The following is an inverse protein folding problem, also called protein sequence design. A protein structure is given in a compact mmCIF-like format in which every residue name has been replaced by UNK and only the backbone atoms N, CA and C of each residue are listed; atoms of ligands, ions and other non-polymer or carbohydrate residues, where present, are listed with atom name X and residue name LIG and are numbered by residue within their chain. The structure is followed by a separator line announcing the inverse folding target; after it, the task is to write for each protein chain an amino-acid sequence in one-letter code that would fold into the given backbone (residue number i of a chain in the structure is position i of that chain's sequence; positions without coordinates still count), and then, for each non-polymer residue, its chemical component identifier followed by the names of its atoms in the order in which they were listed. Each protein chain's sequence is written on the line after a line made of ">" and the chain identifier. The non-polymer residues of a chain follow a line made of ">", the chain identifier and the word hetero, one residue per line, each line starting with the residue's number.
data_IF_728251132541
#
_entry.id   IF_728251132541
#
_cell.length_a   1.000
_cell.length_b   1.000
_cell.length_c   1.000
_cell.angle_alpha   90.00
_cell.angle_beta   90.00
_cell.angle_gamma   90.00
#
_symmetry.space_group_name_H-M   'P 1'
#
loop_
_entity.id
_entity.type
_entity.pdbx_description
1 polymer ?
#
# COMPACT_ATOMS: atom_id res chain seq x y z
N UNK A 1 2.29 11.56 -33.60
CA UNK A 1 1.29 11.22 -32.33
C UNK A 1 2.71 9.81 -31.54
N UNK A 2 3.29 10.26 -31.18
CA UNK A 2 4.32 9.41 -30.09
C UNK A 2 3.28 9.16 -28.67
N UNK A 3 3.49 7.60 -28.27
CA UNK A 3 2.70 7.09 -27.32
C UNK A 3 3.53 7.66 -26.20
N UNK A 4 3.23 8.35 -25.13
CA UNK A 4 3.55 8.83 -23.86
C UNK A 4 3.14 8.92 -23.36
N UNK A 5 2.23 7.47 -22.70
CA UNK A 5 1.70 6.66 -21.55
C UNK A 5 2.52 5.51 -20.93
N UNK A 6 4.15 5.81 -20.91
CA UNK A 6 4.77 5.36 -20.11
C UNK A 6 4.33 5.89 -18.46
N UNK A 7 2.98 5.58 -17.89
CA UNK A 7 3.56 5.48 -16.38
C UNK A 7 4.55 5.07 -15.78
N UNK A 8 5.78 5.86 -15.19
CA UNK A 8 6.71 5.49 -14.76
C UNK A 8 6.64 4.93 -13.45
N UNK A 9 5.23 4.18 -13.29
CA UNK A 9 5.56 3.31 -12.67
C UNK A 9 6.77 1.65 -12.76
N UNK A 10 8.03 2.73 -13.03
CA UNK A 10 8.92 1.70 -13.65
C UNK A 10 9.07 1.04 -12.41
N UNK A 11 9.60 -0.62 -12.63
CA UNK A 11 9.47 -1.45 -11.38
C UNK A 11 10.31 -0.57 -9.86
N UNK A 12 9.33 -0.26 -9.44
CA UNK A 12 9.58 0.17 -7.99
C UNK A 12 9.44 -1.24 -7.10
N UNK A 13 10.26 -2.25 -7.70
CA UNK A 13 11.22 -2.62 -6.44
C UNK A 13 12.25 -1.95 -6.25
N UNK A 14 11.58 -1.02 -4.97
CA UNK A 14 12.86 -0.25 -4.60
C UNK A 14 14.26 -0.23 -4.58
N UNK A 15 15.25 0.29 -5.19
CA UNK A 15 16.22 0.48 -5.30
C UNK A 15 16.42 0.29 -3.46
N UNK A 16 17.21 -0.88 -3.02
CA UNK A 16 17.23 -1.43 -1.48
C UNK A 16 19.08 -0.15 -1.53
N UNK A 17 18.60 1.04 -1.38
CA UNK A 17 19.52 1.81 -0.58
C UNK A 17 19.75 1.24 0.74
N UNK A 18 21.07 0.81 1.23
CA UNK A 18 21.09 0.13 2.61
C UNK A 18 21.37 1.43 3.42
N UNK A 19 20.60 1.37 4.57
CA UNK A 19 21.28 2.20 5.43
C UNK A 19 22.66 1.82 6.12
N UNK A 20 23.18 2.85 6.37
CA UNK A 20 25.22 2.87 6.78
C UNK A 20 25.47 1.57 7.66
N UNK A 21 25.76 0.30 7.70
CA UNK A 21 25.31 -0.64 8.79
C UNK A 21 26.22 -0.43 10.21
N UNK A 22 26.83 0.46 10.22
CA UNK A 22 27.87 1.19 11.29
C UNK A 22 26.53 1.92 12.16
N UNK A 23 25.34 2.24 12.00
CA UNK A 23 24.25 2.11 12.65
C UNK A 23 23.43 1.27 13.33
N UNK A 24 24.43 0.79 14.32
CA UNK A 24 23.57 -0.86 15.12
C UNK A 24 22.95 -0.31 16.14
N UNK A 25 22.08 -1.38 16.60
CA UNK A 25 20.65 -1.19 16.43
C UNK A 25 20.33 -0.97 18.14
N UNK A 26 20.86 -0.83 19.07
CA UNK A 26 20.44 -0.80 20.73
C UNK A 26 19.80 0.63 21.40
N UNK A 27 19.97 1.32 20.59
CA UNK A 27 18.65 2.30 20.53
C UNK A 27 17.69 2.47 19.44
N UNK A 28 17.03 1.36 19.12
CA UNK A 28 15.94 2.10 17.70
C UNK A 28 15.20 2.41 18.22
N UNK A 29 14.51 3.56 18.11
CA UNK A 29 13.39 4.20 18.82
C UNK A 29 12.19 2.93 18.61
N UNK A 30 10.95 2.87 19.50
CA UNK A 30 10.23 2.14 20.07
C UNK A 30 9.13 2.10 18.24
N UNK A 31 9.03 3.30 17.67
CA UNK A 31 8.25 3.56 17.02
C UNK A 31 8.53 2.40 15.37
N UNK A 32 9.74 1.81 15.63
CA UNK A 32 10.62 1.04 14.60
C UNK A 32 10.60 -0.69 14.72
N UNK A 33 9.72 -0.69 15.77
CA UNK A 33 8.81 -2.21 15.86
C UNK A 33 7.66 -2.59 15.38
N UNK A 34 7.40 -3.63 14.10
CA UNK A 34 6.34 -3.56 13.49
C UNK A 34 5.64 -4.43 14.35
N UNK A 35 5.36 -4.94 15.50
CA UNK A 35 4.34 -5.53 16.88
C UNK A 35 3.73 -4.51 17.42
N UNK A 36 4.43 -3.53 17.91
CA UNK A 36 3.90 -1.96 18.50
C UNK A 36 2.78 -1.41 17.72
N UNK A 37 3.34 -1.21 16.40
CA UNK A 37 2.38 -1.21 15.20
C UNK A 37 1.49 -1.46 15.14
N UNK A 38 1.06 -3.09 15.12
CA UNK A 38 0.21 -4.20 15.11
C UNK A 38 -0.99 -3.86 16.10
N UNK A 39 -0.26 -3.90 17.56
CA UNK A 39 -0.98 -3.09 19.00
C UNK A 39 -1.48 -2.17 18.62
N UNK A 40 -0.45 -1.15 18.35
CA UNK A 40 -1.30 -0.02 18.14
C UNK A 40 -2.87 -0.01 17.34
N UNK A 41 -2.51 -0.52 16.27
CA UNK A 41 -3.87 -0.43 15.62
C UNK A 41 -4.93 -1.55 15.72
N UNK A 42 -4.48 -2.08 17.37
CA UNK A 42 -5.87 -2.98 17.69
C UNK A 42 -5.66 -4.18 16.62
N UNK A 43 -4.76 -4.33 15.79
CA UNK A 43 -4.65 -6.18 15.14
C UNK A 43 -3.96 -7.01 15.81
N UNK A 44 -3.04 -6.57 16.78
CA UNK A 44 -2.77 -7.78 17.96
C UNK A 44 -2.76 -7.47 19.56
N UNK A 45 -2.90 -7.94 20.95
CA UNK A 45 -3.18 -7.64 21.86
C UNK A 45 -1.61 -7.18 22.49
N UNK A 46 -1.38 -6.00 23.13
CA UNK A 46 -0.24 -5.24 23.82
C UNK A 46 -0.59 -5.89 25.12
N UNK A 47 0.94 -6.40 25.59
CA UNK A 47 1.36 -6.81 27.36
C UNK A 47 2.14 -4.84 27.69
N UNK A 48 2.23 -3.96 26.74
CA UNK A 48 2.14 -3.24 27.10
C UNK A 48 1.65 -2.01 27.73
N UNK A 49 1.23 -1.27 28.61
CA UNK A 49 0.25 -0.41 29.63
C UNK A 49 -0.10 0.35 28.68
N UNK A 50 1.00 1.65 28.04
CA UNK A 50 0.77 2.75 27.23
C UNK A 50 0.37 2.43 26.41
N UNK A 51 0.26 1.27 25.43
CA UNK A 51 -0.20 0.58 23.85
C UNK A 51 -1.74 0.12 24.04
N UNK A 52 -2.47 -0.07 25.57
CA UNK A 52 -3.76 -0.11 25.66
C UNK A 52 -4.94 1.13 25.57
N UNK A 53 -4.83 0.62 23.58
CA UNK A 53 -6.24 2.09 23.29
C UNK A 53 -7.54 1.23 23.54
N UNK A 54 -8.00 2.13 24.05
CA UNK A 54 -9.62 2.20 24.78
C UNK A 54 -11.00 2.06 23.24
N UNK A 55 -10.63 3.16 22.27
CA UNK A 55 -11.41 3.74 21.60
C UNK A 55 -10.72 3.48 19.62
N UNK A 56 -11.48 3.81 18.96
CA UNK A 56 -10.93 4.30 17.77
C UNK A 56 -9.94 5.37 17.66
N UNK A 57 -10.74 6.56 18.68
CA UNK A 57 -10.46 7.77 18.56
C UNK A 57 -9.15 8.09 18.87
N UNK A 58 -8.64 7.12 20.09
CA UNK A 58 -7.63 7.13 20.56
C UNK A 58 -6.57 6.43 19.81
N UNK A 59 -7.40 5.28 18.97
CA UNK A 59 -6.31 4.74 18.67
C UNK A 59 -5.26 5.58 16.95
N UNK A 60 -6.61 6.97 16.38
CA UNK A 60 -6.26 7.30 15.62
C UNK A 60 -5.36 8.12 15.99
N UNK A 61 -5.51 8.82 16.99
CA UNK A 61 -4.21 9.93 17.49
C UNK A 61 -3.08 9.50 17.82
N UNK A 62 -3.42 8.27 18.76
CA UNK A 62 -2.11 7.67 18.48
C UNK A 62 -1.12 7.24 17.42
N UNK A 63 -1.56 6.54 16.44
CA UNK A 63 -1.23 6.79 15.19
C UNK A 63 -0.89 7.91 13.98
N UNK A 64 -1.37 9.02 14.08
CA UNK A 64 -1.23 10.05 13.91
C UNK A 64 -0.22 10.85 14.62
N UNK A 65 -0.09 10.63 15.92
CA UNK A 65 1.01 11.42 16.60
C UNK A 65 2.37 10.35 16.58
N UNK A 66 2.51 9.11 16.53
CA UNK A 66 3.79 8.39 17.18
C UNK A 66 4.17 7.91 15.78
N UNK A 67 3.57 7.88 14.50
CA UNK A 67 3.90 6.85 13.52
C UNK A 67 3.80 7.63 12.33
N UNK A 68 2.60 7.64 11.80
CA UNK A 68 2.67 8.92 10.53
C UNK A 68 3.00 10.08 10.51
N UNK A 69 3.45 10.89 11.42
CA UNK A 69 3.93 12.38 11.43
C UNK A 69 5.43 11.82 11.04
N UNK A 70 5.89 10.77 12.06
CA UNK A 70 7.45 10.50 11.56
C UNK A 70 7.83 9.84 10.52
N UNK A 71 6.95 9.29 9.59
CA UNK A 71 6.99 9.32 8.52
C UNK A 71 6.80 9.72 7.51
N UNK A 72 5.94 10.71 7.79
CA UNK A 72 5.16 11.66 6.58
C UNK A 72 6.10 13.46 6.41
N UNK A 73 6.72 13.65 7.78
CA UNK A 73 7.65 14.53 8.19
C UNK A 73 8.84 14.56 8.74
N UNK A 74 9.68 15.62 8.36
CA UNK A 74 11.00 15.93 9.21
C UNK A 74 12.14 15.02 8.82
N UNK A 75 13.48 15.09 9.72
CA UNK A 75 14.73 14.20 8.83
C UNK A 75 14.47 12.73 9.10
N UNK A 76 13.15 12.18 9.70
CA UNK A 76 13.09 10.16 10.16
C UNK A 76 11.96 10.06 8.79
N UNK A 77 11.40 10.97 8.32
CA UNK A 77 10.82 10.77 7.11
C UNK A 77 11.85 9.76 5.79
N UNK A 78 13.08 10.26 5.59
CA UNK A 78 13.91 9.69 5.13
C UNK A 78 14.78 8.55 5.44
N UNK A 79 14.95 8.16 6.90
CA UNK A 79 14.83 6.97 6.98
C UNK A 79 14.82 5.74 6.61
N UNK A 80 16.17 5.41 5.75
CA UNK A 80 15.81 3.82 4.90
C UNK A 80 15.31 2.84 6.07
N UNK A 81 15.34 2.60 6.98
CA UNK A 81 14.71 1.70 8.47
C UNK A 81 13.20 1.30 7.89
N UNK A 82 12.70 2.64 7.56
CA UNK A 82 11.30 3.00 7.49
C UNK A 82 10.78 1.32 6.50
N UNK A 83 11.85 1.45 5.43
CA UNK A 83 11.56 0.38 4.25
C UNK A 83 11.39 -1.40 4.87
N UNK A 84 12.35 -1.35 5.91
CA UNK A 84 12.52 -2.52 6.35
C UNK A 84 11.13 -3.03 7.71
N UNK A 85 11.06 -1.86 8.28
CA UNK A 85 9.70 -2.11 9.47
C UNK A 85 8.39 -2.09 8.77
N UNK A 86 8.07 -1.55 7.67
CA UNK A 86 7.01 -2.15 6.91
C UNK A 86 6.69 -3.01 5.75
N UNK A 87 7.89 -3.43 5.38
CA UNK A 87 7.98 -5.15 4.62
C UNK A 87 7.90 -6.26 5.96
N UNK A 88 8.32 -6.01 7.00
CA UNK A 88 8.50 -7.04 8.15
C UNK A 88 6.49 -6.50 8.74
N UNK A 89 6.02 -5.47 8.86
CA UNK A 89 4.81 -5.71 9.31
C UNK A 89 4.00 -6.27 8.18
N UNK A 90 3.93 -5.79 6.53
CA UNK A 90 2.78 -6.18 5.34
C UNK A 90 3.05 -7.68 5.56
N UNK A 91 4.13 -8.20 5.85
CA UNK A 91 4.71 -9.94 5.91
C UNK A 91 3.68 -10.31 6.82
N UNK A 92 3.45 -9.87 7.86
CA UNK A 92 3.00 -10.23 9.33
C UNK A 92 1.76 -9.70 9.48
N UNK A 93 1.14 -8.79 9.25
CA UNK A 93 0.02 -8.13 9.76
C UNK A 93 -0.94 -8.33 8.84
N UNK A 94 -0.42 -8.10 7.75
CA UNK A 94 -1.53 -7.88 6.32
C UNK A 94 -2.27 -8.01 6.41
N UNK A 95 -3.07 -9.44 7.01
CA UNK A 95 -4.22 -9.91 6.54
C UNK A 95 -5.03 -9.66 8.11
N UNK A 96 -4.35 -8.96 9.03
CA UNK A 96 -5.37 -8.63 9.81
C UNK A 96 -5.94 -7.46 9.78
N UNK A 97 -4.48 -6.21 8.94
CA UNK A 97 -5.46 -4.92 8.47
C UNK A 97 -6.19 -5.05 7.54
N UNK A 98 -6.06 -5.60 6.90
CA UNK A 98 -7.28 -6.22 5.65
C UNK A 98 -8.41 -6.72 6.06
N UNK A 99 -8.55 -7.15 7.53
CA UNK A 99 -9.73 -8.09 8.09
C UNK A 99 -10.49 -6.64 8.67
N UNK A 100 -9.53 -6.12 9.00
CA UNK A 100 -10.12 -4.64 10.19
C UNK A 100 -10.37 -3.86 9.27
N UNK A 101 -9.53 -3.47 8.29
CA UNK A 101 -10.25 -2.46 7.20
C UNK A 101 -12.14 -3.09 6.43
N UNK A 102 -11.74 -4.29 6.32
CA UNK A 102 -13.32 -4.55 5.45
C UNK A 102 -14.42 -4.89 6.57
N UNK A 103 -13.85 -4.88 8.03
CA UNK A 103 -15.11 -5.15 9.09
C UNK A 103 -14.85 -3.74 10.17
N UNK A 104 -14.87 -3.05 9.81
CA UNK A 104 -14.68 -1.55 10.54
C UNK A 104 -15.10 -1.71 11.93
N UNK A 105 -14.36 -1.31 13.04
CA UNK A 105 -15.01 -1.16 13.97
C UNK A 105 -15.84 0.35 14.11
N UNK A 106 -17.29 0.82 14.79
CA UNK A 106 -17.87 1.69 15.10
C UNK A 106 -16.98 2.72 15.30
N UNK A 107 -17.06 3.89 15.22
CA UNK A 107 -16.57 5.14 15.55
C UNK A 107 -16.53 5.03 17.39
N UNK A 108 -15.60 5.61 17.63
CA UNK A 108 -15.49 5.19 19.26
C UNK A 108 -16.84 6.27 19.55
N UNK A 109 -17.29 5.80 20.98
CA UNK A 109 -18.79 7.02 21.54
C UNK A 109 -18.03 8.04 21.94
N UNK A 110 -16.87 8.30 22.08
CA UNK A 110 -16.16 9.80 22.24
C UNK A 110 -15.90 10.30 21.12
N UNK A 111 -16.24 10.38 19.74
CA UNK A 111 -15.45 10.35 18.62
C UNK A 111 -16.62 11.63 18.68
N UNK A 112 -15.96 13.05 18.52
CA UNK A 112 -16.49 14.23 18.29
C UNK A 112 -15.86 14.81 16.98
N UNK A 113 -15.77 13.73 16.21
CA UNK A 113 -15.55 14.13 14.41
C UNK A 113 -16.93 14.77 13.88
N UNK A 114 -17.12 15.56 13.39
CA UNK A 114 -18.02 16.19 12.50
C UNK A 114 -18.93 15.46 11.85
N UNK A 115 -20.35 15.44 11.71
CA UNK A 115 -21.21 14.47 10.63
C UNK A 115 -20.40 14.19 9.60
N UNK A 116 -19.75 15.13 8.93
CA UNK A 116 -18.87 14.91 7.28
C UNK A 116 -17.68 13.91 7.47
N UNK A 117 -16.89 13.95 8.66
CA UNK A 117 -16.11 13.26 8.77
C UNK A 117 -16.79 11.41 9.18
N UNK A 118 -17.37 11.65 9.89
CA UNK A 118 -18.48 10.42 10.22
C UNK A 118 -18.85 9.97 9.00
N UNK A 119 -19.29 10.64 8.07
CA UNK A 119 -19.62 9.65 6.63
C UNK A 119 -18.53 9.43 5.78
N UNK A 120 -17.20 10.06 6.04
CA UNK A 120 -15.92 9.75 5.43
C UNK A 120 -14.95 8.40 6.03
N UNK A 121 -15.79 8.27 7.15
CA UNK A 121 -14.98 7.09 7.99
C UNK A 121 -15.05 5.78 6.89
N UNK A 122 -15.84 5.00 6.31
CA UNK A 122 -15.48 4.09 5.47
C UNK A 122 -14.32 4.05 4.69
N UNK A 123 -13.70 5.41 4.03
CA UNK A 123 -12.75 5.54 3.29
C UNK A 123 -11.66 6.00 4.20
N UNK A 124 -12.01 7.08 5.17
CA UNK A 124 -10.77 7.45 6.00
C UNK A 124 -11.00 7.24 7.18
N UNK A 125 -9.97 6.22 7.14
CA UNK A 125 -9.40 5.73 8.49
C UNK A 125 -8.12 5.16 8.34
N UNK A 126 -7.59 4.76 9.80
CA UNK A 126 -6.41 4.81 10.14
C UNK A 126 -5.84 3.44 8.93
N UNK A 127 -6.59 2.24 8.82
CA UNK A 127 -6.38 1.27 8.51
C UNK A 127 -6.34 1.38 6.72
N UNK A 128 -7.27 2.24 5.85
CA UNK A 128 -6.67 3.02 4.86
C UNK A 128 -5.67 3.69 4.57
N UNK A 129 -5.11 4.71 6.24
CA UNK A 129 -3.99 4.98 5.58
C UNK A 129 -2.92 3.93 6.49
N UNK A 130 -2.96 2.87 6.83
CA UNK A 130 -1.98 2.08 6.73
C UNK A 130 -1.62 1.40 5.63
N UNK A 131 -2.69 1.41 4.69
CA UNK A 131 -2.56 0.69 3.76
C UNK A 131 -1.58 0.82 2.48
N UNK A 132 -1.40 2.55 2.73
CA UNK A 132 -0.43 2.84 1.87
C UNK A 132 0.85 3.02 2.10
N UNK A 133 1.75 2.11 3.48
CA UNK A 133 2.71 2.24 3.69
C UNK A 133 2.98 0.48 3.51
N UNK A 134 2.11 -0.31 2.80
CA UNK A 134 2.52 -1.38 2.90
C UNK A 134 3.42 -1.69 1.61
N UNK A 135 4.21 -2.49 2.20
CA UNK A 135 5.22 -3.12 1.03
C UNK A 135 4.48 -3.51 -0.27
N UNK A 136 4.33 -2.97 -1.47
CA UNK A 136 3.96 -3.52 -2.72
C UNK A 136 4.11 -4.85 -3.00
N UNK A 137 5.31 -6.15 -3.19
CA UNK A 137 5.46 -6.79 -2.95
C UNK A 137 4.88 -7.76 -2.29
N UNK A 138 4.24 -7.72 -1.11
CA UNK A 138 4.09 -8.68 0.35
C UNK A 138 2.37 -7.83 0.18
N UNK A 139 1.77 -7.03 -0.26
CA UNK A 139 0.32 -7.04 -0.90
C UNK A 139 0.18 -7.58 -2.26
N UNK A 140 1.35 -7.66 -2.60
CA UNK A 140 0.90 -8.06 -4.33
C UNK A 140 0.82 -10.05 -3.85
N UNK A 141 1.91 -10.36 -3.05
CA UNK A 141 1.84 -11.64 -3.05
C UNK A 141 0.29 -11.94 -2.55
N UNK A 142 -0.02 -11.42 -0.91
CA UNK A 142 -1.48 -11.51 -0.63
C UNK A 142 -2.36 -11.29 -1.13
N UNK A 143 -2.43 -10.24 -1.95
CA UNK A 143 -3.90 -10.10 -3.05
C UNK A 143 -3.98 -11.34 -4.28
N UNK A 144 -2.43 -12.03 -4.42
CA UNK A 144 -2.43 -13.38 -5.24
C UNK A 144 -3.02 -14.74 -4.09
N UNK A 145 -2.91 -14.89 -3.12
CA UNK A 145 -2.90 -15.59 -2.41
C UNK A 145 -4.28 -16.56 -2.27
N UNK A 146 -4.07 -17.92 -1.33
CA UNK A 146 -5.83 -18.52 -1.21
C UNK A 146 -6.16 -18.03 0.02
N UNK A 147 -5.80 -17.13 0.57
CA UNK A 147 -6.08 -16.87 2.10
C UNK A 147 -7.61 -16.15 2.01
N UNK A 148 -8.48 -16.50 2.82
CA UNK A 148 -9.75 -16.38 2.35
C UNK A 148 -10.40 -14.69 2.26
N UNK A 149 -9.61 -14.07 2.82
CA UNK A 149 -9.90 -12.63 2.78
C UNK A 149 -9.54 -12.20 1.37
N UNK A 150 -8.16 -12.50 1.22
CA UNK A 150 -7.57 -12.09 -0.17
C UNK A 150 -8.62 -12.74 -1.30
N UNK A 151 -8.55 -13.81 -1.56
CA UNK A 151 -9.56 -14.65 -2.29
C UNK A 151 -11.00 -14.13 -2.77
N UNK A 152 -11.18 -13.54 -4.38
CA UNK A 152 -11.87 -13.02 -4.83
C UNK A 152 -11.88 -11.87 -4.84
N UNK A 153 -11.02 -10.81 -4.47
CA UNK A 153 -10.31 -9.74 -4.87
C UNK A 153 -11.77 -8.55 -3.51
N UNK A 154 -11.85 -9.30 -2.43
CA UNK A 154 -13.25 -8.53 -1.34
C UNK A 154 -12.39 -7.38 -1.10
N UNK A 155 -11.06 -6.70 -1.22
CA UNK A 155 -10.71 -5.64 -0.46
C UNK A 155 -11.10 -4.73 -1.74
N UNK A 156 -10.59 -5.00 -3.19
CA UNK A 156 -10.38 -4.07 -4.16
C UNK A 156 -12.07 -3.72 -4.53
N UNK A 157 -13.34 -4.73 -4.16
CA UNK A 157 -14.08 -4.74 -4.16
C UNK A 157 -15.00 -3.69 -3.29
N UNK A 158 -14.68 -3.87 -1.92
CA UNK A 158 -14.79 -2.87 -1.26
C UNK A 158 -14.62 -1.15 -1.01
N UNK A 159 -13.41 -1.48 -1.58
CA UNK A 159 -12.38 0.27 -1.82
C UNK A 159 -13.61 0.73 -2.94
N UNK A 160 -13.80 0.01 -4.24
CA UNK A 160 -14.24 0.63 -5.12
C UNK A 160 -15.78 1.24 -4.61
N UNK A 161 -16.61 0.40 -3.69
CA UNK A 161 -17.80 0.37 -3.79
C UNK A 161 -18.01 1.50 -2.32
N UNK A 162 -17.07 1.77 -1.57
CA UNK A 162 -16.62 2.93 -0.75
C UNK A 162 -16.84 4.16 -1.21
N UNK A 163 -15.32 4.21 -2.09
CA UNK A 163 -14.96 5.22 -3.07
C UNK A 163 -16.17 5.78 -3.80
N UNK A 164 -16.70 4.86 -4.60
CA UNK A 164 -18.72 5.41 -5.25
C UNK A 164 -19.65 5.86 -4.56
N UNK A 165 -19.86 5.27 -3.49
CA UNK A 165 -20.91 5.75 -2.25
C UNK A 165 -20.04 7.25 -1.92
N UNK A 166 -19.11 7.22 -1.46
CA UNK A 166 -18.90 8.79 -0.88
C UNK A 166 -18.48 9.77 -1.95
N UNK A 167 -18.22 9.61 -3.37
CA UNK A 167 -17.54 10.82 -4.21
C UNK A 167 -18.25 12.00 -4.45
N UNK A 168 -19.88 11.42 -4.19
CA UNK A 168 -21.02 13.40 -4.49
C UNK A 168 -20.32 13.71 -3.33
N UNK A 169 -19.92 13.50 -2.42
CA UNK A 169 -19.91 15.00 -1.26
C UNK A 169 -18.27 15.35 -1.45
N UNK A 170 -17.16 14.75 -2.33
CA UNK A 170 -16.16 15.44 -3.05
C UNK A 170 -16.08 15.88 -4.25
N UNK A 171 -17.34 16.48 -4.63
CA UNK A 171 -18.24 17.45 -5.60
C UNK A 171 -17.46 18.60 -6.10
N UNK A 172 -16.88 19.01 -4.94
CA UNK A 172 -16.79 20.49 -4.41
C UNK A 172 -15.39 21.47 -3.43
N UNK A 173 -15.25 20.34 -3.15
CA UNK A 173 -14.07 20.51 -1.99
C UNK A 173 -12.56 20.16 -2.29
N UNK A 174 -11.76 21.38 -1.74
CA UNK A 174 -10.50 20.90 -2.10
C UNK A 174 -9.80 20.51 -1.13
N UNK A 175 -10.49 20.38 0.05
CA UNK A 175 -10.05 19.69 1.54
C UNK A 175 -9.97 18.28 1.55
N UNK A 176 -10.62 18.03 0.56
CA UNK A 176 -10.13 16.30 0.79
C UNK A 176 -9.60 15.79 0.21
N UNK A 177 -8.69 16.43 -1.01
CA UNK A 177 -7.63 15.75 -1.91
C UNK A 177 -6.38 14.47 -1.61
N UNK A 178 -5.99 15.05 -0.26
CA UNK A 178 -5.73 14.41 0.39
C UNK A 178 -5.96 12.44 0.21
N UNK A 179 -7.36 12.34 0.49
CA UNK A 179 -8.56 11.24 0.84
C UNK A 179 -8.94 10.52 -0.39
N UNK A 180 -8.93 11.58 -1.53
CA UNK A 180 -9.52 11.22 -3.20
C UNK A 180 -8.41 10.62 -3.28
N UNK A 181 -7.01 11.28 -3.37
CA UNK A 181 -5.68 10.71 -3.93
C UNK A 181 -5.52 9.09 -3.36
N UNK A 182 -5.43 9.03 -1.46
CA UNK A 182 -4.82 7.65 -1.35
C UNK A 182 -6.00 6.98 -1.48
N UNK A 183 -7.14 6.70 -1.80
CA UNK A 183 -8.44 6.25 -2.38
C UNK A 183 -8.22 5.57 -3.81
N UNK A 184 -7.41 6.41 -4.51
CA UNK A 184 -7.60 5.98 -6.35
C UNK A 184 -6.70 5.70 -6.13
N UNK A 185 -4.78 5.96 -5.80
CA UNK A 185 -3.98 5.33 -5.72
C UNK A 185 -3.89 3.71 -4.77
N UNK A 186 -4.61 3.42 -3.76
CA UNK A 186 -4.75 2.24 -3.15
C UNK A 186 -5.54 1.06 -4.20
N UNK A 187 -6.40 1.79 -4.89
CA UNK A 187 -7.50 1.17 -5.34
C UNK A 187 -6.41 0.83 -6.90
N UNK A 188 -5.97 1.46 -7.68
CA UNK A 188 -4.77 1.61 -8.84
C UNK A 188 -3.80 0.13 -8.13
N UNK A 189 -3.52 0.56 -7.26
CA UNK A 189 -2.69 -0.47 -6.45
C UNK A 189 -2.63 -1.70 -6.44
N UNK A 190 -4.39 -2.17 -6.08
CA UNK A 190 -5.20 -3.01 -5.43
C UNK A 190 -5.41 -4.10 -6.98
N UNK A 191 -5.82 -3.52 -7.85
CA UNK A 191 -6.41 -3.55 -9.09
C UNK A 191 -5.12 -4.11 -9.73
N UNK A 192 -3.53 -3.74 -9.91
CA UNK A 192 -2.41 -3.85 -10.10
C UNK A 192 -2.38 -5.49 -9.71
N UNK A 193 -2.29 -5.19 -8.59
CA UNK A 193 -2.26 -6.58 -7.37
C UNK A 193 -3.14 -7.59 -7.59
N UNK A 194 -4.58 -7.41 -8.00
CA UNK A 194 -5.44 -8.81 -8.01
C UNK A 194 -5.12 -9.30 -9.51
N UNK A 195 -5.08 -10.68 -8.90
CA UNK A 195 -5.37 -11.68 -10.50
C UNK A 195 -6.92 -11.27 -11.13
N UNK A 196 -8.03 -11.07 -10.31
CA UNK A 196 -9.22 -11.20 -10.77
C UNK A 196 -9.81 -9.84 -10.63
N UNK A 197 -10.32 -9.49 -11.31
CA UNK A 197 -11.14 -8.04 -11.70
C UNK A 197 -12.80 -8.24 -10.48
N UNK A 198 -12.85 -8.52 -9.23
CA UNK A 198 -14.12 -8.91 -9.36
C UNK A 198 -15.23 -6.91 -9.08
N UNK A 199 -14.66 -6.48 -9.51
CA UNK A 199 -15.48 -4.78 -9.17
C UNK A 199 -16.95 -5.04 -10.39
N UNK A 200 -17.99 -5.00 -9.59
CA UNK A 200 -19.36 -5.13 -10.72
C UNK A 200 -19.49 -4.19 -11.90
N UNK A 201 -19.99 -3.98 -12.86
CA UNK A 201 -19.71 -3.19 -13.97
C UNK A 201 -20.18 -1.94 -13.75
N UNK A 202 -21.50 -2.26 -12.66
CA UNK A 202 -22.10 -1.07 -12.25
C UNK A 202 -20.62 0.09 -11.62
N UNK A 203 -20.79 -0.51 -10.44
CA UNK A 203 -19.70 -0.08 -9.76
C UNK A 203 -18.71 0.38 -10.39
N UNK A 204 -17.78 -0.50 -10.96
CA UNK A 204 -16.89 0.37 -12.90
C UNK A 204 -17.45 1.14 -13.10
N UNK A 205 -18.90 1.62 -14.10
CA UNK A 205 -18.69 2.80 -14.37
C UNK A 205 -19.28 3.85 -13.92
N UNK A 206 -20.04 4.22 -12.57
CA UNK A 206 -19.39 5.08 -11.79
C UNK A 206 -18.48 5.35 -11.30
N UNK A 207 -17.94 4.48 -10.97
CA UNK A 207 -16.52 4.93 -10.67
C UNK A 207 -15.55 6.06 -11.97
N UNK A 208 -15.59 4.84 -13.40
CA UNK A 208 -15.18 5.88 -14.32
C UNK A 208 -15.55 7.32 -13.92
N UNK A 209 -16.55 7.54 -14.04
CA UNK A 209 -17.32 9.04 -14.28
C UNK A 209 -16.74 9.85 -13.28
N UNK A 210 -16.85 9.36 -11.79
CA UNK A 210 -16.06 10.14 -10.88
C UNK A 210 -14.51 10.44 -11.49
N UNK A 211 -13.76 9.36 -11.57
CA UNK A 211 -12.52 9.43 -11.82
C UNK A 211 -12.26 9.87 -12.99
N UNK A 212 -13.35 10.78 -14.08
CA UNK A 212 -12.68 11.42 -15.18
C UNK A 212 -13.27 13.01 -14.55
N UNK A 213 -14.57 13.32 -13.58
CA UNK A 213 -14.78 14.41 -13.21
C UNK A 213 -13.53 15.00 -12.50
N UNK A 214 -12.47 14.10 -11.98
CA UNK A 214 -11.64 14.39 -10.66
C UNK A 214 -10.94 14.62 -11.66
N UNK A 215 -10.34 14.48 -12.38
CA UNK A 215 -9.14 13.91 -13.76
C UNK A 215 -9.30 15.65 -14.08
N UNK A 216 -10.60 15.85 -14.85
CA UNK A 216 -10.86 17.07 -15.53
C UNK A 216 -10.94 18.67 -14.78
N UNK A 217 -10.56 18.43 -12.86
CA UNK A 217 -10.80 19.04 -12.21
C UNK A 217 -9.43 20.04 -12.36
N UNK A 218 -9.61 21.76 -12.63
CA UNK A 218 -8.28 22.47 -12.74
C UNK A 218 -7.45 23.06 -11.82
N UNK A 219 -8.52 22.99 -10.44
CA UNK A 219 -8.23 23.70 -9.44
C UNK A 219 -7.58 22.56 -7.64
N UNK A 220 -6.94 21.49 -8.50
CA UNK A 220 -6.08 20.69 -7.74
C UNK A 220 -5.36 21.61 -7.41
N UNK A 221 -5.04 21.81 -5.78
CA UNK A 221 -3.91 22.77 -5.26
C UNK A 221 -2.12 21.81 -5.69
N UNK A 222 -1.18 22.70 -6.07
CA UNK A 222 0.03 22.48 -6.72
C UNK A 222 0.48 22.31 -5.19
N UNK A 223 0.03 22.80 -4.03
CA UNK A 223 1.00 22.76 -2.71
C UNK A 223 0.52 21.64 -1.61
N UNK A 224 -0.94 21.24 -2.17
CA UNK A 224 -1.05 20.58 -1.29
C UNK A 224 -0.52 19.01 -1.51
N UNK A 225 -0.31 18.89 -2.72
CA UNK A 225 0.33 18.07 -3.31
C UNK A 225 1.86 17.90 -3.86
N UNK A 226 2.88 17.24 -2.67
CA UNK A 226 4.16 17.00 -2.62
C UNK A 226 4.08 16.64 -4.62
N UNK A 227 5.50 17.11 -4.90
CA UNK A 227 6.01 16.66 -6.26
C UNK A 227 5.52 15.27 -7.02
N UNK A 228 5.40 14.15 -6.22
CA UNK A 228 4.83 12.77 -6.75
C UNK A 228 3.43 12.39 -6.98
N UNK A 229 2.47 13.90 -6.42
CA UNK A 229 1.33 13.35 -6.18
C UNK A 229 0.19 14.35 -7.79
N UNK A 230 0.34 13.95 -8.68
CA UNK A 230 -0.42 14.06 -9.43
C UNK A 230 -1.75 12.70 -9.88
N UNK A 231 -2.88 14.08 -8.99
CA UNK A 231 -4.28 13.25 -8.42
C UNK A 231 -5.10 13.26 -9.97
N UNK A 232 -4.78 14.52 -10.95
CA UNK A 232 -5.63 13.93 -12.55
C UNK A 232 -5.29 13.06 -13.30
N UNK A 233 -3.37 13.36 -13.21
CA UNK A 233 -3.04 11.83 -13.72
C UNK A 233 -3.30 10.36 -13.61
N UNK A 234 -3.37 10.86 -11.56
CA UNK A 234 -3.50 9.06 -11.36
C UNK A 234 -4.89 8.73 -11.55
N UNK A 235 -6.23 9.93 -11.71
CA UNK A 235 -7.59 9.01 -11.57
C UNK A 235 -7.53 8.59 -13.31
N UNK A 236 -6.70 9.47 -14.25
CA UNK A 236 -6.75 9.09 -15.44
C UNK A 236 -6.00 7.82 -15.90
N UNK A 237 -5.13 7.45 -14.93
CA UNK A 237 -4.60 6.37 -15.55
C UNK A 237 -5.60 5.20 -14.75
N UNK A 238 -5.99 5.69 -13.74
CA UNK A 238 -7.09 4.22 -12.72
C UNK A 238 -7.83 4.31 -14.16
N UNK A 239 -9.20 5.32 -14.40
CA UNK A 239 -10.22 5.42 -15.85
C UNK A 239 -9.80 4.05 -16.35
N UNK A 240 -8.41 4.79 -17.39
CA UNK A 240 -7.87 4.02 -18.73
C UNK A 240 -7.33 2.40 -18.10
N UNK A 241 -7.54 2.10 -16.63
CA UNK A 241 -7.57 0.66 -16.58
C UNK A 241 -8.80 0.33 -16.09
N UNK A 242 -9.55 0.79 -15.64
CA UNK A 242 -11.06 0.28 -15.51
C UNK A 242 -11.35 -0.02 -16.78
N UNK A 243 -11.35 0.82 -17.58
CA UNK A 243 -11.73 1.01 -18.86
C UNK A 243 -11.41 -0.43 -19.84
N UNK A 244 -10.10 -0.76 -19.80
CA UNK A 244 -9.29 -1.43 -20.04
C UNK A 244 -9.85 -2.65 -19.94
N UNK A 245 -10.30 -3.68 -20.42
CA UNK A 245 -9.68 -5.30 -19.92
C UNK A 245 -8.19 -5.88 -19.79
N UNK A 246 -7.95 -5.37 -18.17
CA UNK A 246 -6.54 -5.45 -17.75
C UNK A 246 -6.33 -7.00 -17.89
N UNK A 247 -7.48 -8.16 -18.34
CA UNK A 247 -7.37 -9.46 -18.61
C UNK A 247 -6.08 -9.42 -19.32
N UNK A 248 -5.46 -8.86 -20.51
CA UNK A 248 -4.50 -8.43 -21.47
C UNK A 248 -3.54 -9.08 -20.91
N UNK A 249 -2.02 -9.17 -21.75
CA UNK A 249 -0.92 -9.49 -21.45
C UNK A 249 -0.04 -8.77 -20.27
N UNK A 250 -0.55 -7.23 -20.79
CA UNK A 250 -0.40 -5.95 -19.95
C UNK A 250 -0.23 -6.55 -18.43
N UNK A 251 -1.80 -6.81 -17.80
CA UNK A 251 -1.96 -6.81 -16.16
C UNK A 251 -1.07 -7.56 -15.81
N UNK A 252 -0.68 -9.42 -16.40
CA UNK A 252 0.14 -10.22 -15.89
C UNK A 252 1.74 -9.95 -15.71
N UNK A 253 1.93 -8.62 -16.58
CA UNK A 253 3.46 -8.11 -16.64
C UNK A 253 3.21 -7.07 -15.43
N UNK A 254 2.16 -6.09 -15.28
CA UNK A 254 2.33 -4.95 -14.24
C UNK A 254 2.35 -5.78 -12.93
N UNK A 255 1.59 -6.86 -12.57
CA UNK A 255 1.19 -8.03 -11.59
C UNK A 255 2.72 -8.34 -11.38
N UNK A 256 3.10 -8.62 -12.00
CA UNK A 256 4.86 -9.62 -11.78
C UNK A 256 5.89 -8.69 -11.21
N UNK A 257 5.76 -6.96 -11.86
CA UNK A 257 6.40 -6.06 -11.40
C UNK A 257 6.11 -5.49 -10.24
N UNK A 258 5.07 -5.48 -9.55
CA UNK A 258 4.97 -5.67 -8.74
C UNK A 258 5.17 -6.43 -7.17
N UNK A 259 5.19 -7.68 -7.74
CA UNK A 259 5.53 -8.72 -7.38
C UNK A 259 7.08 -8.85 -7.20
N UNK A 260 7.82 -7.97 -7.79
CA UNK A 260 9.35 -8.05 -7.85
C UNK A 260 9.83 -9.10 -8.61
N UNK A 261 8.78 -10.18 -9.36
CA UNK A 261 9.67 -10.99 -10.11
C UNK A 261 9.23 -11.48 -11.67
N UNK A 262 9.87 -10.03 -12.36
CA UNK A 262 10.05 -9.68 -13.31
C UNK A 262 11.19 -9.80 -13.81
N UNK A 263 12.35 -9.61 -13.30
CA UNK A 263 13.50 -9.67 -12.73
C UNK A 263 14.60 -10.33 -11.89
N UNK A 264 15.76 -10.87 -12.34
CA UNK A 264 16.39 -11.20 -11.15
C UNK A 264 16.77 -9.88 -10.15
N UNK A 265 16.42 -10.56 -8.84
CA UNK A 265 16.53 -9.91 -7.76
C UNK A 265 18.03 -9.57 -7.49
N UNK A 266 18.95 -10.44 -8.08
CA UNK A 266 20.48 -10.09 -7.66
C UNK A 266 20.70 -8.34 -8.11
N UNK A 267 21.29 -7.18 -7.55
CA UNK A 267 20.88 -6.18 -8.73
C UNK A 267 21.97 -6.05 -9.75
N UNK A 268 23.03 -7.02 -10.07
CA UNK A 268 24.33 -7.02 -11.36
C UNK A 268 23.20 -7.94 -12.30
N UNK A 269 22.30 -8.64 -11.81
CA UNK A 269 21.40 -9.32 -12.95
C UNK A 269 19.93 -8.86 -13.76
N UNK A 270 20.17 -8.36 -15.02
CA UNK A 270 18.69 -8.04 -15.81
C UNK A 270 18.68 -9.07 -16.34
N UNK A 271 18.54 -10.01 -15.78
CA UNK A 271 17.70 -11.61 -16.44
C UNK A 271 16.32 -11.51 -16.17
N UNK A 272 15.20 -11.61 -17.15
CA UNK A 272 14.23 -11.34 -17.02
C UNK A 272 12.77 -12.94 -17.06
N UNK A 273 14.06 -13.90 -17.71
CA UNK A 273 13.35 -15.22 -17.74
C UNK A 273 13.52 -16.28 -17.11
N UNK A 274 12.69 -17.37 -17.06
CA UNK A 274 13.26 -18.59 -15.85
C UNK A 274 13.51 -18.47 -14.86
N UNK A 275 13.10 -17.25 -13.85
CA UNK A 275 13.38 -16.62 -12.80
C UNK A 275 11.92 -17.78 -11.54
N UNK A 276 12.85 -18.07 -10.52
CA UNK A 276 12.21 -19.01 -9.38
C UNK A 276 12.03 -18.09 -8.11
N UNK A 277 10.75 -17.76 -7.89
CA UNK A 277 10.39 -17.17 -6.34
C UNK A 277 11.59 -17.70 -5.36
N UNK A 278 11.76 -16.78 -4.79
CA UNK A 278 12.21 -16.68 -3.13
C UNK A 278 11.16 -17.78 -2.81
N UNK A 279 11.53 -19.24 -2.20
CA UNK A 279 10.90 -20.09 -1.83
C UNK A 279 10.36 -19.30 -0.21
N UNK A 280 10.60 -18.69 0.17
CA UNK A 280 10.76 -17.91 2.03
C UNK A 280 9.74 -16.90 1.86
N UNK A 281 9.95 -15.87 0.97
CA UNK A 281 9.10 -14.55 1.03
C UNK A 281 8.26 -14.78 -0.14
N UNK A 282 8.72 -15.20 -1.31
CA UNK A 282 8.09 -15.55 -2.89
C UNK A 282 7.59 -13.66 -3.32
N UNK A 283 8.66 -12.52 -2.33
CA UNK A 283 8.38 -11.55 -3.07
C UNK A 283 9.72 -10.96 -3.72
N UNK A 284 10.40 -11.53 -4.17
CA UNK A 284 11.62 -11.55 -5.16
C UNK A 284 11.87 -13.14 -5.94
N UNK A 285 12.60 -12.93 -7.12
CA UNK A 285 12.86 -14.20 -7.88
C UNK A 285 14.33 -14.44 -8.89
N UNK A 286 14.83 -15.05 -8.81
CA UNK A 286 16.21 -15.66 -8.87
C UNK A 286 16.58 -16.53 -10.12
N UNK A 287 17.04 -15.98 -11.66
CA UNK A 287 17.37 -16.99 -12.35
C UNK A 287 18.14 -18.89 -11.71
N UNK A 288 19.08 -18.54 -10.58
CA UNK A 288 19.12 -19.67 -9.86
C UNK A 288 19.99 -19.73 -8.46
N UNK A 289 19.96 -20.82 -7.62
CA UNK A 289 19.82 -20.44 -6.19
C UNK A 289 21.68 -19.90 -6.26
N UNK A 290 22.04 -19.91 -6.47
CA UNK A 290 23.33 -19.05 -6.67
C UNK A 290 22.78 -18.01 -7.01
N UNK A 291 22.55 -17.42 -7.59
CA UNK A 291 22.05 -15.61 -7.74
C UNK A 291 21.12 -15.08 -6.21
N UNK A 292 20.61 -16.41 -6.33
CA UNK A 292 19.89 -16.02 -4.41
C UNK A 292 20.71 -16.49 -3.34
N UNK A 293 21.92 -16.94 -3.17
CA UNK A 293 23.12 -17.36 -2.38
C UNK A 293 23.86 -15.65 -1.94
N UNK A 294 24.36 -15.32 -3.60
CA UNK A 294 24.87 -14.34 -3.81
C UNK A 294 23.85 -12.75 -3.03
N UNK A 295 22.86 -13.06 -3.54
CA UNK A 295 21.79 -11.83 -3.04
C UNK A 295 21.80 -11.57 -1.59
N UNK A 296 21.72 -12.67 -0.90
CA UNK A 296 21.22 -13.04 0.17
C UNK A 296 22.66 -12.67 1.02
N UNK A 297 23.44 -12.29 0.71
CA UNK A 297 24.95 -11.87 1.28
C UNK A 297 25.54 -10.32 0.79
N UNK A 298 24.85 -9.93 0.02
CA UNK A 298 25.16 -8.73 -1.19
C UNK A 298 25.25 -7.65 0.29
N UNK A 299 26.69 -6.62 -0.46
CA UNK A 299 26.95 -5.63 1.09
C UNK A 299 25.96 -4.62 0.96
N UNK A 300 25.45 -4.03 0.10
CA UNK A 300 24.72 -2.94 -0.36
C UNK A 300 22.84 -3.45 -0.01
N UNK A 301 22.67 -4.68 -0.07
CA UNK A 301 20.89 -4.93 -0.26
C UNK A 301 20.97 -6.59 -0.35
N UNK A 302 21.43 -6.72 0.94
CA UNK A 302 21.26 -8.81 1.43
C UNK A 302 19.95 -8.35 1.64
N UNK A 303 19.52 -9.64 0.61
CA UNK A 303 17.71 -10.43 0.59
C UNK A 303 17.58 -10.54 1.98
N UNK A 304 18.47 -11.04 2.86
CA UNK A 304 17.68 -11.63 3.96
C UNK A 304 17.32 -10.79 5.06
N UNK A 305 17.70 -9.49 4.90
CA UNK A 305 17.36 -8.54 5.69
C UNK A 305 15.31 -7.92 5.68
N UNK A 306 15.14 -8.36 4.41
CA UNK A 306 13.64 -8.06 3.41
C UNK A 306 12.88 -9.35 3.47
N UNK A 307 13.48 -10.65 3.67
CA UNK A 307 12.67 -12.03 3.42
C UNK A 307 12.19 -12.55 4.90
N UNK A 308 10.90 -11.77 4.97
CA UNK A 308 10.39 -12.26 5.88
C UNK A 308 9.13 -13.25 5.41
N UNK A 309 8.57 -14.25 6.54
CA UNK A 309 8.06 -15.20 5.75
C UNK A 309 6.36 -14.52 6.38
N UNK A 310 5.39 -14.86 5.46
CA UNK A 310 4.11 -14.77 5.63
C UNK A 310 3.27 -15.80 6.04
N UNK A 311 2.09 -15.11 6.83
CA UNK A 311 1.21 -15.99 7.59
C UNK A 311 0.08 -16.66 6.69
N UNK A 312 -0.12 -15.91 5.56
CA UNK A 312 -0.87 -16.06 4.68
C UNK A 312 -0.39 -16.58 2.89
#
# INVERSE_FOLDING_TARGET
>A
MHNYITTDLGPICYHWQNPDPSCIMDDAPEYFDPAKWAAVLGLVPSSEPNLQIHDETERESEFLLRFYQHRTSGPAAKDPRWALVWAEFTAKYLHLLVDRFLDLPPPGARDRRDRASLLAYPIQNIYHATLEFTHTGYLAKFMSSSHAIAKGGKLLRVIAERLVAFAPNWKSLPDDEACIHRAVTTLMMLLTAAKDHPIPDEIKAKLVSWLETWAAYKSWSPESMGPYFDLPKTCFALSHMLRSNITSGSGKQRRRALQCIGVCGLPTCGIETNLKACARCKTVAYRSKTHQTEHWKHVDAPHKKYCFETRY
#
